data_IF_481593185038
#
_entry.id   IF_481593185038
#
_cell.length_a   1.000
_cell.length_b   1.000
_cell.length_c   1.000
_cell.angle_alpha   90.00
_cell.angle_beta   90.00
_cell.angle_gamma   90.00
#
_symmetry.space_group_name_H-M   'P 1'
#
loop_
_entity.id
_entity.type
_entity.pdbx_description
1 polymer ?
#
# COMPACT_ATOMS: atom_id res chain seq x y z
N UNK A 1 -23.70 -11.09 -51.65
CA UNK A 1 -24.38 -11.07 -50.15
C UNK A 1 -22.93 -11.01 -49.24
N UNK A 2 -22.36 -10.03 -48.41
CA UNK A 2 -21.37 -9.95 -47.34
C UNK A 2 -21.70 -10.48 -46.04
N UNK A 3 -21.36 -11.42 -45.64
CA UNK A 3 -22.06 -11.68 -43.76
C UNK A 3 -21.40 -11.18 -42.94
N UNK A 4 -21.90 -10.36 -42.25
CA UNK A 4 -22.61 -9.55 -41.24
C UNK A 4 -20.34 -9.92 -39.82
N UNK A 5 -19.79 -9.00 -39.83
CA UNK A 5 -19.11 -9.07 -39.22
C UNK A 5 -19.53 -9.00 -37.34
N UNK A 6 -19.40 -10.25 -36.84
CA UNK A 6 -19.64 -9.92 -35.29
C UNK A 6 -18.74 -9.36 -34.43
N UNK A 7 -18.85 -8.44 -33.59
CA UNK A 7 -18.09 -7.66 -33.01
C UNK A 7 -18.02 -8.98 -31.66
N UNK A 8 -16.80 -9.30 -31.82
CA UNK A 8 -16.82 -9.86 -30.62
C UNK A 8 -16.72 -8.82 -28.99
N UNK A 9 -17.51 -9.16 -28.09
CA UNK A 9 -17.61 -8.75 -26.94
C UNK A 9 -16.97 -8.69 -26.10
N UNK A 10 -15.82 -7.19 -25.89
CA UNK A 10 -14.91 -7.94 -24.76
C UNK A 10 -15.09 -8.60 -23.69
N UNK A 11 -14.96 -9.94 -22.94
CA UNK A 11 -14.85 -10.11 -22.15
C UNK A 11 -13.49 -9.66 -21.01
N UNK A 12 -13.88 -8.80 -20.39
CA UNK A 12 -12.69 -8.09 -19.07
C UNK A 12 -12.85 -9.46 -18.06
N UNK A 13 -11.99 -10.01 -17.38
CA UNK A 13 -12.18 -10.98 -16.66
C UNK A 13 -12.97 -9.81 -15.62
N UNK A 14 -14.01 -9.81 -14.64
CA UNK A 14 -14.40 -9.27 -13.16
C UNK A 14 -13.28 -9.45 -12.38
N UNK A 15 -12.68 -8.54 -11.64
CA UNK A 15 -11.58 -8.90 -10.62
C UNK A 15 -11.80 -9.69 -9.62
N UNK A 16 -10.87 -10.33 -8.87
CA UNK A 16 -11.20 -11.40 -7.74
C UNK A 16 -11.73 -10.83 -6.92
N UNK A 17 -12.82 -10.95 -6.05
CA UNK A 17 -13.23 -10.20 -4.86
C UNK A 17 -12.20 -10.05 -4.00
N UNK A 18 -11.38 -11.05 -3.36
CA UNK A 18 -10.26 -10.84 -2.76
C UNK A 18 -8.89 -9.58 -3.29
N UNK A 19 -9.49 -9.29 -4.23
CA UNK A 19 -8.22 -8.40 -5.39
C UNK A 19 -8.77 -6.90 -4.74
N UNK A 20 -10.57 -6.83 -4.69
CA UNK A 20 -11.24 -5.77 -4.63
C UNK A 20 -11.08 -5.71 -3.31
N UNK A 21 -11.22 -6.42 -2.10
CA UNK A 21 -11.03 -6.27 -1.12
C UNK A 21 -9.57 -5.52 -0.79
N UNK A 22 -8.50 -6.09 -1.27
CA UNK A 22 -7.24 -5.36 -1.11
C UNK A 22 -6.66 -4.27 -1.87
N UNK A 23 -7.82 -3.52 -2.23
CA UNK A 23 -7.85 -2.78 -3.55
C UNK A 23 -8.39 -1.74 -2.68
N UNK A 24 -9.37 -1.87 -1.73
CA UNK A 24 -10.06 -1.12 -0.46
C UNK A 24 -9.01 -0.67 0.41
N UNK A 25 -8.41 -1.98 1.20
CA UNK A 25 -7.75 -1.91 2.34
C UNK A 25 -6.16 -0.92 2.17
N UNK A 26 -5.88 -0.86 0.91
CA UNK A 26 -4.99 -0.25 0.34
C UNK A 26 -5.46 1.73 0.34
N UNK A 27 -6.66 1.86 -0.18
CA UNK A 27 -6.92 3.05 -0.29
C UNK A 27 -7.47 3.54 1.13
N UNK A 28 -7.99 2.66 2.16
CA UNK A 28 -8.24 3.05 3.53
C UNK A 28 -6.75 3.74 4.56
N UNK A 29 -5.81 2.35 4.35
CA UNK A 29 -4.04 2.51 4.75
C UNK A 29 -3.67 3.96 4.30
N UNK A 30 -3.83 4.48 2.82
CA UNK A 30 -3.28 5.58 2.13
C UNK A 30 -3.53 6.97 3.16
N UNK A 31 -4.22 6.87 4.05
CA UNK A 31 -5.35 8.10 4.57
C UNK A 31 -4.71 8.16 5.91
N UNK A 32 -3.40 6.94 6.51
CA UNK A 32 -3.40 7.08 7.88
C UNK A 32 -1.57 7.24 7.88
N UNK A 33 -1.60 7.64 8.93
CA UNK A 33 -0.82 8.00 9.12
C UNK A 33 0.50 7.03 9.74
N UNK A 34 1.97 7.12 9.77
CA UNK A 34 3.14 5.82 10.37
C UNK A 34 2.40 5.55 11.50
N UNK A 35 2.17 6.01 12.26
CA UNK A 35 1.69 5.66 14.30
C UNK A 35 0.70 5.12 13.80
N UNK A 36 -0.43 5.49 12.84
CA UNK A 36 -1.61 4.76 13.11
C UNK A 36 -1.70 3.38 12.29
N UNK A 37 -0.96 3.87 10.92
CA UNK A 37 -0.96 2.16 10.11
C UNK A 37 -0.43 1.06 10.90
N UNK A 38 0.83 1.56 12.53
CA UNK A 38 1.74 0.68 12.75
C UNK A 38 0.61 0.05 14.06
N UNK A 39 0.06 0.91 14.66
CA UNK A 39 -1.38 0.31 15.39
C UNK A 39 -2.19 -0.29 14.86
N UNK A 40 -2.58 0.14 13.90
CA UNK A 40 -3.58 -0.86 13.45
C UNK A 40 -2.89 -2.21 13.06
N UNK A 41 -1.56 -2.74 12.89
CA UNK A 41 -1.14 -3.86 12.38
C UNK A 41 -1.06 -4.39 13.83
N UNK A 42 -0.88 -3.83 14.99
CA UNK A 42 -0.56 -4.15 16.29
C UNK A 42 -2.00 -5.01 16.91
N UNK A 43 -2.77 -4.17 16.72
CA UNK A 43 -4.31 -4.45 16.94
C UNK A 43 -4.45 -5.88 15.95
N UNK A 44 -4.23 -5.56 15.21
CA UNK A 44 -4.31 -7.45 14.01
C UNK A 44 -3.51 -8.26 14.38
N UNK A 45 -2.68 -8.22 14.70
CA UNK A 45 -1.37 -8.86 15.93
C UNK A 45 -1.85 -9.77 16.78
N UNK A 46 -2.70 -8.28 17.90
CA UNK A 46 -3.16 -9.12 18.99
C UNK A 46 -4.39 -9.93 18.84
N UNK A 47 -5.15 -9.34 18.02
CA UNK A 47 -6.29 -10.06 17.63
C UNK A 47 -5.69 -11.66 17.13
N UNK A 48 -4.79 -11.66 16.17
CA UNK A 48 -3.99 -13.24 15.82
C UNK A 48 -3.81 -13.65 16.98
N UNK A 49 -3.30 -13.62 17.86
CA UNK A 49 -2.87 -13.96 18.77
C UNK A 49 -3.93 -14.89 19.68
N UNK A 50 -5.22 -14.80 19.52
CA UNK A 50 -5.99 -15.72 19.85
C UNK A 50 -5.70 -17.30 19.56
N UNK A 51 -6.21 -18.03 20.04
CA UNK A 51 -5.86 -19.84 19.65
C UNK A 51 -6.83 -20.64 19.43
N UNK A 52 -8.07 -19.61 18.99
CA UNK A 52 -9.09 -20.10 18.39
C UNK A 52 -9.52 -19.56 16.97
N UNK A 53 -8.43 -19.18 15.67
CA UNK A 53 -8.87 -18.04 14.51
C UNK A 53 -9.00 -19.53 13.50
N UNK A 54 -9.76 -19.12 12.55
CA UNK A 54 -10.20 -19.94 11.52
C UNK A 54 -9.26 -19.43 10.28
N UNK A 55 -8.56 -20.18 9.84
CA UNK A 55 -7.46 -20.35 8.97
C UNK A 55 -7.87 -19.21 7.79
N UNK A 56 -8.91 -19.05 7.51
CA UNK A 56 -9.84 -18.20 6.14
C UNK A 56 -9.64 -16.41 6.79
N UNK A 57 -9.61 -16.73 8.55
CA UNK A 57 -9.52 -15.59 9.11
C UNK A 57 -7.98 -14.82 9.05
N UNK A 58 -7.12 -16.03 9.34
CA UNK A 58 -5.49 -15.76 9.48
C UNK A 58 -4.89 -15.60 7.93
N UNK A 59 -5.81 -16.37 7.20
CA UNK A 59 -4.98 -16.07 5.65
C UNK A 59 -5.51 -14.02 5.63
N UNK A 60 -6.62 -14.05 5.87
CA UNK A 60 -7.34 -12.62 5.82
C UNK A 60 -6.58 -11.47 6.39
N UNK A 61 -6.16 -11.73 7.61
CA UNK A 61 -5.36 -11.18 8.89
C UNK A 61 -4.08 -11.16 8.29
N UNK A 62 -3.42 -11.93 7.74
CA UNK A 62 -2.05 -12.01 6.77
C UNK A 62 -1.97 -10.73 5.98
N UNK A 63 -2.96 -10.93 4.67
CA UNK A 63 -2.64 -9.83 3.76
C UNK A 63 -3.44 -8.80 3.86
N UNK A 64 -3.75 -8.10 5.06
CA UNK A 64 -4.28 -7.07 5.85
C UNK A 64 -3.14 -6.26 6.51
N UNK A 65 -2.04 -7.22 7.04
CA UNK A 65 -1.12 -7.22 7.94
C UNK A 65 0.03 -6.56 7.12
N UNK A 66 0.55 -7.40 6.06
CA UNK A 66 1.23 -7.26 4.64
C UNK A 66 0.98 -5.95 3.93
N UNK A 67 -0.34 -5.08 3.59
CA UNK A 67 -0.69 -4.13 3.08
C UNK A 67 -0.68 -2.85 4.37
N UNK A 68 -0.64 -3.05 5.62
CA UNK A 68 -0.18 -2.09 6.90
C UNK A 68 1.49 -1.86 6.80
N UNK A 69 1.72 -3.26 6.81
CA UNK A 69 3.89 -2.99 6.85
C UNK A 69 4.43 -2.07 5.27
N UNK A 70 3.65 -2.38 4.36
CA UNK A 70 4.17 -2.36 2.85
C UNK A 70 3.95 -0.28 3.22
N UNK A 71 2.61 0.05 3.68
CA UNK A 71 2.77 1.56 3.85
C UNK A 71 3.39 1.87 4.66
N UNK A 72 4.00 1.49 6.30
CA UNK A 72 4.44 2.14 6.88
C UNK A 72 6.15 2.16 5.92
N UNK A 73 6.52 1.40 5.60
CA UNK A 73 7.93 1.20 5.16
C UNK A 73 7.84 2.24 3.54
N UNK A 74 6.63 2.50 2.82
CA UNK A 74 6.83 3.66 1.98
C UNK A 74 7.04 4.98 2.70
N UNK A 75 6.17 5.09 3.86
CA UNK A 75 6.32 6.38 4.95
C UNK A 75 8.02 6.62 5.01
N UNK A 76 8.31 5.41 5.51
CA UNK A 76 9.97 5.53 6.00
C UNK A 76 10.71 6.09 4.70
N UNK A 77 10.76 4.96 4.02
CA UNK A 77 11.16 5.37 2.67
C UNK A 77 11.37 7.07 2.13
N UNK A 78 10.05 7.52 2.22
CA UNK A 78 10.17 8.90 1.66
C UNK A 78 10.75 9.75 2.40
N UNK A 79 10.33 9.83 3.84
CA UNK A 79 11.36 10.02 5.24
C UNK A 79 12.59 10.48 4.66
N UNK A 80 13.19 9.12 4.69
CA UNK A 80 14.50 8.63 4.45
C UNK A 80 15.22 9.26 3.18
N UNK A 81 14.45 9.91 2.37
CA UNK A 81 14.39 10.71 1.30
C UNK A 81 14.72 11.61 1.12
N UNK A 82 14.01 12.46 1.67
CA UNK A 82 13.75 13.91 2.20
C UNK A 82 14.86 14.15 2.84
N UNK A 83 15.44 13.32 4.03
CA UNK A 83 16.47 13.15 4.56
C UNK A 83 17.87 13.68 4.13
N UNK A 84 17.75 13.00 2.73
CA UNK A 84 18.84 12.72 1.88
C UNK A 84 18.98 14.12 1.32
N UNK A 85 17.98 14.52 0.62
CA UNK A 85 17.95 15.84 0.14
C UNK A 85 18.13 16.80 0.50
N UNK A 86 18.61 17.17 1.76
CA UNK A 86 18.59 18.45 2.88
C UNK A 86 19.83 18.68 2.56
N UNK A 87 20.13 19.94 2.49
CA UNK A 87 21.47 20.36 2.15
C UNK A 87 21.90 20.65 4.06
N UNK A 88 23.34 20.04 4.20
CA UNK A 88 23.90 19.63 5.27
C UNK A 88 24.16 21.06 6.40
N UNK A 89 24.16 22.26 5.61
CA UNK A 89 24.33 23.26 5.93
C UNK A 89 23.58 24.32 6.29
N UNK A 90 22.23 24.23 5.80
CA UNK A 90 21.32 25.23 5.58
C UNK A 90 19.58 24.25 6.11
N UNK A 91 20.13 23.35 6.04
CA UNK A 91 18.81 21.99 6.93
C UNK A 91 17.41 22.13 5.72
N UNK A 92 17.97 23.03 4.44
CA UNK A 92 17.00 23.43 3.27
C UNK A 92 16.82 22.05 2.17
N UNK A 93 16.01 22.16 1.64
CA UNK A 93 16.01 21.45 -0.08
C UNK A 93 17.35 21.75 -0.68
N UNK A 94 18.35 20.50 -1.05
CA UNK A 94 19.18 20.90 -1.69
C UNK A 94 19.04 21.59 -3.31
N UNK A 95 18.79 22.93 -3.02
CA UNK A 95 18.46 23.57 -4.81
C UNK A 95 19.78 22.74 -5.63
N UNK A 96 19.20 22.75 -6.98
CA UNK A 96 19.86 21.93 -8.42
C UNK A 96 20.66 23.10 -8.58
N UNK A 97 20.84 24.33 -8.13
CA UNK A 97 22.10 25.47 -8.12
C UNK A 97 23.06 25.50 -8.11
N UNK A 98 23.35 24.77 -6.71
CA UNK A 98 24.49 24.73 -5.85
C UNK A 98 25.56 23.52 -6.60
N UNK A 99 24.82 22.59 -7.42
CA UNK A 99 25.54 21.83 -8.00
C UNK A 99 27.14 22.05 -9.14
N UNK A 100 27.15 23.16 -9.19
CA UNK A 100 27.84 23.70 -10.31
C UNK A 100 29.01 25.31 -9.72
N UNK A 101 29.57 24.80 -8.99
CA UNK A 101 30.77 25.61 -8.22
C UNK A 101 32.07 24.72 -8.71
#
# INVERSE_FOLDING_TARGET
MPRRSAKSANSDPSPDPREQENAQWRQDVAKLSYEEALQAADLLLSHLQNDDIPLAELERAHRRGQIYLEHCHALLSQLEQSVLELDSDTMAAKDPADATA
#
